data_IF_225870380624
#
_entry.id   IF_225870380624
#
_cell.length_a   1.000
_cell.length_b   1.000
_cell.length_c   1.000
_cell.angle_alpha   90.00
_cell.angle_beta   90.00
_cell.angle_gamma   90.00
#
_symmetry.space_group_name_H-M   'P 1'
#
loop_
_entity.id
_entity.type
_entity.pdbx_description
1 polymer ?
#
# COMPACT_ATOMS: atom_id res chain seq x y z
N UNK A 1 5.25 -3.03 1.10
CA UNK A 1 4.14 -3.08 2.50
C UNK A 1 4.93 -2.55 3.51
N UNK A 2 4.00 -2.03 4.35
CA UNK A 2 4.62 -2.34 5.30
C UNK A 2 3.56 -2.11 6.78
N UNK A 3 3.98 -2.80 7.88
CA UNK A 3 3.00 -3.02 8.84
C UNK A 3 2.84 -1.36 9.34
N UNK A 4 1.51 -1.53 10.01
CA UNK A 4 1.04 0.08 10.15
C UNK A 4 0.71 -0.31 11.96
N UNK A 5 0.30 0.71 12.92
CA UNK A 5 -0.53 0.35 13.88
C UNK A 5 -2.35 0.72 13.39
N UNK A 6 -3.06 0.41 14.46
CA UNK A 6 -4.34 0.24 14.36
C UNK A 6 -5.11 1.53 13.86
N UNK A 7 -4.40 2.55 14.62
CA UNK A 7 -5.25 3.77 14.32
C UNK A 7 -4.65 4.53 12.95
N UNK A 8 -3.21 4.08 12.25
CA UNK A 8 -3.16 4.41 10.79
C UNK A 8 -3.98 3.72 9.89
N UNK A 9 -4.70 2.79 10.04
CA UNK A 9 -5.20 1.33 9.04
C UNK A 9 -6.26 2.18 7.90
N UNK A 10 -7.59 3.06 8.49
CA UNK A 10 -7.91 4.25 7.94
C UNK A 10 -7.04 5.16 7.08
N UNK A 11 -5.76 5.25 7.10
CA UNK A 11 -5.12 6.11 5.86
C UNK A 11 -4.70 5.64 4.51
N UNK A 12 -4.38 4.29 4.52
CA UNK A 12 -3.83 3.39 3.92
C UNK A 12 -4.94 2.51 2.91
N UNK A 13 -4.45 2.07 1.77
CA UNK A 13 -4.51 0.73 1.07
C UNK A 13 -3.98 -0.48 1.67
N UNK A 14 -5.06 -1.34 2.46
CA UNK A 14 -4.79 -2.61 3.31
C UNK A 14 -4.73 -3.21 2.30
N UNK A 15 -3.61 -4.35 1.90
CA UNK A 15 -3.82 -5.54 1.79
C UNK A 15 -4.64 -6.97 2.40
N UNK A 16 -5.32 -7.67 1.35
CA UNK A 16 -5.25 -8.84 2.21
C UNK A 16 -4.53 -9.96 1.35
N UNK A 17 -4.08 -10.49 2.06
CA UNK A 17 -2.24 -11.37 1.88
C UNK A 17 -2.65 -13.23 2.35
N UNK A 18 -2.03 -13.49 1.42
CA UNK A 18 -1.42 -15.02 2.13
C UNK A 18 -0.10 -14.93 2.09
N UNK A 19 0.60 -15.44 3.17
CA UNK A 19 1.84 -15.42 3.33
C UNK A 19 2.78 -16.06 2.91
N UNK A 20 4.05 -16.65 1.52
CA UNK A 20 4.32 -17.09 1.47
C UNK A 20 5.93 -17.47 1.80
N UNK A 21 6.39 -16.59 1.87
CA UNK A 21 8.16 -16.55 2.25
C UNK A 21 8.01 -15.58 3.42
N UNK A 22 9.43 -15.49 4.23
CA UNK A 22 9.79 -14.23 5.35
C UNK A 22 9.56 -12.91 4.40
N UNK A 23 8.93 -12.08 5.06
CA UNK A 23 8.39 -10.49 4.71
C UNK A 23 7.80 -11.05 2.99
N UNK A 24 7.26 -11.85 1.98
CA UNK A 24 6.89 -12.34 0.99
C UNK A 24 5.59 -12.53 1.59
N UNK A 25 4.86 -11.91 0.13
CA UNK A 25 3.12 -12.11 0.48
C UNK A 25 2.78 -11.81 -1.34
N UNK A 26 1.53 -13.38 -1.44
CA UNK A 26 0.94 -13.41 -2.29
C UNK A 26 -0.74 -12.32 -2.01
N UNK A 27 -0.57 -10.88 -3.05
CA UNK A 27 -1.94 -10.34 -2.29
C UNK A 27 -3.51 -11.02 -3.62
N UNK A 28 -3.84 -11.00 -2.60
CA UNK A 28 -5.72 -11.69 -2.97
C UNK A 28 -6.52 -10.35 -3.04
N UNK A 29 -6.14 -9.16 -2.88
CA UNK A 29 -6.99 -8.08 -2.86
C UNK A 29 -6.64 -7.07 -1.89
N UNK A 30 -7.75 -6.04 -1.94
CA UNK A 30 -7.21 -4.49 -1.39
C UNK A 30 -8.41 -4.00 -0.84
N UNK A 31 -7.67 -3.20 0.15
CA UNK A 31 -9.03 -2.33 0.64
C UNK A 31 -8.29 -0.85 0.94
N UNK A 32 -9.32 0.48 0.27
CA UNK A 32 -8.57 1.30 0.03
C UNK A 32 -9.51 2.45 1.49
N UNK A 33 -8.47 2.32 2.54
CA UNK A 33 -8.83 2.88 3.43
C UNK A 33 -10.06 2.29 4.70
N UNK A 34 -9.81 1.51 4.58
CA UNK A 34 -11.09 0.78 5.36
C UNK A 34 -11.24 1.31 6.66
N UNK A 35 -12.24 0.76 7.28
CA UNK A 35 -12.22 0.95 8.76
C UNK A 35 -11.21 -0.23 9.61
N UNK A 36 -11.43 0.37 10.82
CA UNK A 36 -10.50 -0.68 11.29
C UNK A 36 -11.01 -1.81 11.77
N UNK A 37 -12.60 -1.93 11.48
CA UNK A 37 -13.29 -3.49 11.78
C UNK A 37 -13.17 -4.27 10.48
N UNK A 38 -12.84 -3.17 9.54
CA UNK A 38 -13.46 -4.18 7.89
C UNK A 38 -11.43 -4.50 7.29
N UNK A 39 -10.87 -4.09 8.10
CA UNK A 39 -9.29 -4.14 7.44
C UNK A 39 -9.02 -5.52 7.63
N UNK A 40 -8.34 -6.10 6.16
CA UNK A 40 -8.37 -7.05 6.28
C UNK A 40 -6.79 -7.79 6.90
N UNK A 41 -5.96 -6.67 6.76
CA UNK A 41 -4.48 -7.18 7.76
C UNK A 41 -3.87 -5.91 7.94
N UNK A 42 -3.49 -5.83 8.73
CA UNK A 42 -2.32 -4.53 9.42
C UNK A 42 -1.34 -4.10 8.20
N UNK A 43 -1.23 -4.91 7.04
CA UNK A 43 -0.18 -4.30 6.22
C UNK A 43 -0.40 -3.35 4.95
N UNK A 44 0.38 -2.38 5.09
CA UNK A 44 -0.24 -1.00 4.22
C UNK A 44 0.25 -0.97 3.15
N UNK A 45 0.00 -0.58 1.79
CA UNK A 45 0.31 -0.05 0.80
C UNK A 45 1.32 0.82 0.63
N UNK A 46 2.72 0.85 0.55
CA UNK A 46 3.71 1.51 0.15
C UNK A 46 4.27 2.49 -1.25
N UNK A 47 3.86 3.39 -1.04
CA UNK A 47 4.19 4.25 -2.85
C UNK A 47 5.55 3.64 -3.44
N UNK A 48 5.76 2.20 -3.94
CA UNK A 48 6.77 1.67 -4.26
C UNK A 48 6.27 0.48 -4.85
N UNK A 49 6.36 0.67 -5.84
CA UNK A 49 5.84 -0.51 -7.27
C UNK A 49 6.92 -0.97 -8.49
N UNK A 50 6.91 -2.37 -8.69
CA UNK A 50 7.29 -2.52 -9.79
C UNK A 50 5.62 -3.20 -10.60
N UNK A 51 5.76 -2.35 -11.43
CA UNK A 51 4.65 -2.92 -12.62
C UNK A 51 4.74 -3.63 -13.74
N UNK A 52 3.99 -4.31 -14.31
CA UNK A 52 3.57 -5.58 -15.54
C UNK A 52 3.20 -4.48 -16.02
N UNK A 53 3.64 -4.92 -17.67
CA UNK A 53 2.87 -4.06 -18.66
C UNK A 53 1.12 -4.00 -18.72
N UNK A 54 0.99 -5.44 -18.11
CA UNK A 54 -0.59 -5.69 -18.14
C UNK A 54 -1.55 -5.10 -17.06
N UNK A 55 -0.58 -4.37 -16.61
CA UNK A 55 -1.30 -3.57 -15.42
C UNK A 55 -1.73 -2.46 -16.44
N UNK A 56 -0.83 -1.73 -17.27
CA UNK A 56 -1.23 -0.63 -18.19
C UNK A 56 -2.62 -0.66 -19.16
N UNK A 57 -2.11 -2.00 -19.76
CA UNK A 57 -3.32 -2.88 -20.40
C UNK A 57 -4.81 -2.99 -19.40
N UNK A 58 -5.05 -3.37 -18.60
CA UNK A 58 -6.06 -3.25 -17.62
C UNK A 58 -6.59 -2.08 -17.22
N UNK A 59 -5.72 -1.28 -16.55
CA UNK A 59 -5.76 0.27 -17.03
C UNK A 59 -6.24 1.22 -17.90
N UNK A 60 -6.37 1.12 -19.23
CA UNK A 60 -6.54 0.88 -20.23
C UNK A 60 -7.99 0.89 -20.93
N UNK A 61 -8.08 -0.67 -20.49
CA UNK A 61 -9.47 -1.35 -20.87
C UNK A 61 -10.72 -0.74 -20.20
N UNK A 62 -10.15 -0.72 -18.57
CA UNK A 62 -11.37 -0.25 -17.59
C UNK A 62 -11.40 0.76 -17.43
N UNK A 63 -11.57 1.75 -18.27
CA UNK A 63 -12.05 3.51 -18.35
C UNK A 63 -12.82 3.73 -17.19
N UNK A 64 -13.60 3.29 -16.93
CA UNK A 64 -14.16 3.51 -15.47
C UNK A 64 -12.66 4.24 -14.25
N UNK A 65 -11.89 3.17 -14.39
CA UNK A 65 -11.50 3.25 -13.24
C UNK A 65 -10.71 4.67 -13.28
N UNK A 66 -10.20 5.04 -14.55
CA UNK A 66 -9.55 6.15 -15.03
C UNK A 66 -10.66 7.11 -15.03
N UNK A 67 -11.45 7.03 -15.18
CA UNK A 67 -12.69 8.40 -15.10
C UNK A 67 -13.20 8.92 -13.45
N UNK A 68 -12.84 7.48 -12.68
CA UNK A 68 -13.26 7.65 -11.28
C UNK A 68 -11.73 8.10 -10.49
N UNK A 69 -11.10 8.26 -11.23
CA UNK A 69 -9.81 8.81 -10.46
C UNK A 69 -9.21 7.72 -9.25
N UNK A 70 -9.56 5.91 -9.55
CA UNK A 70 -9.38 5.20 -8.31
C UNK A 70 -8.08 5.05 -8.55
N UNK A 71 -8.06 4.64 -6.96
CA UNK A 71 -6.09 4.30 -6.89
C UNK A 71 -5.66 3.27 -7.24
N UNK A 72 -4.44 3.10 -7.58
CA UNK A 72 -3.47 1.79 -8.48
C UNK A 72 -3.46 0.85 -7.23
N UNK A 73 -3.38 1.31 -6.51
CA UNK A 73 -3.69 -0.18 -5.66
C UNK A 73 -4.72 -0.93 -5.38
N UNK A 74 -6.45 -0.24 -5.87
CA UNK A 74 -7.52 -0.87 -6.04
C UNK A 74 -7.66 -1.60 -7.27
N UNK A 75 -6.80 -1.11 -8.23
CA UNK A 75 -6.80 -1.79 -9.51
C UNK A 75 -5.78 -2.71 -9.99
N UNK A 76 -4.43 -3.10 -8.98
CA UNK A 76 -3.78 -4.34 -8.25
C UNK A 76 -4.44 -4.69 -8.06
N UNK A 77 -5.66 -4.90 -6.69
CA UNK A 77 -6.17 -5.86 -5.65
C UNK A 77 -7.32 -6.26 -6.49
N UNK A 78 -8.26 -5.66 -7.47
CA UNK A 78 -9.09 -6.06 -8.89
C UNK A 78 -8.20 -7.32 -9.69
N UNK A 79 -7.00 -6.99 -10.21
CA UNK A 79 -6.33 -7.93 -10.60
C UNK A 79 -6.14 -9.07 -9.44
N UNK A 80 -5.69 -8.72 -9.04
CA UNK A 80 -5.57 -10.00 -7.98
C UNK A 80 -6.64 -10.92 -7.64
N UNK A 81 -7.85 -10.33 -7.46
CA UNK A 81 -9.33 -10.66 -7.58
C UNK A 81 -9.50 -12.02 -8.65
N UNK A 82 -9.26 -11.00 -10.17
CA UNK A 82 -9.75 -11.87 -11.08
C UNK A 82 -8.34 -12.90 -11.40
N UNK A 83 -7.40 -13.31 -10.41
CA UNK A 83 -6.69 -14.51 -10.43
C UNK A 83 -5.16 -13.77 -11.12
N UNK A 84 -4.65 -12.82 -11.28
CA UNK A 84 -3.21 -12.16 -11.44
C UNK A 84 -2.25 -12.78 -10.28
N UNK A 85 -0.94 -12.78 -10.27
CA UNK A 85 0.15 -13.13 -9.75
C UNK A 85 0.36 -11.57 -9.14
N UNK A 86 0.01 -11.56 -8.34
CA UNK A 86 0.01 -10.22 -7.74
C UNK A 86 1.15 -10.25 -6.26
N UNK A 87 2.50 -9.66 -5.96
CA UNK A 87 2.92 -9.55 -4.54
C UNK A 87 3.33 -8.42 -4.36
N UNK A 88 3.19 -9.00 -2.77
CA UNK A 88 3.96 -7.55 -1.65
C UNK A 88 5.02 -7.91 -1.03
N UNK A 89 6.13 -7.07 -0.81
CA UNK A 89 7.29 -7.28 0.21
C UNK A 89 7.45 -6.76 1.38
N UNK A 90 7.38 -6.91 2.09
CA UNK A 90 7.14 -5.71 3.62
C UNK A 90 8.88 -5.27 4.02
N UNK A 91 8.86 -4.13 3.49
CA UNK A 91 10.13 -3.29 3.52
C UNK A 91 10.80 -3.01 4.87
N UNK A 92 12.28 -3.22 5.35
CA UNK A 92 12.89 -2.68 6.11
C UNK A 92 13.26 -1.20 6.26
N UNK A 93 13.76 -0.70 7.49
CA UNK A 93 13.32 0.75 7.79
C UNK A 93 12.73 1.29 8.35
N UNK A 94 12.73 2.69 8.46
CA UNK A 94 11.71 3.08 8.90
C UNK A 94 10.82 3.95 7.52
N UNK A 95 9.98 4.03 7.61
CA UNK A 95 9.05 4.77 6.21
C UNK A 95 8.45 6.06 7.19
N UNK A 96 9.37 7.02 6.75
CA UNK A 96 9.22 8.22 7.33
C UNK A 96 8.30 8.82 5.79
N UNK A 97 7.28 9.76 6.13
CA UNK A 97 6.56 10.44 4.85
C UNK A 97 5.94 12.21 5.84
N UNK A 98 5.86 12.34 4.26
CA UNK A 98 5.42 14.06 3.83
C UNK A 98 4.32 14.48 3.13
N UNK A 99 3.58 13.05 3.10
CA UNK A 99 2.06 13.74 2.68
C UNK A 99 1.29 14.81 3.33
N UNK A 100 1.79 14.63 4.65
CA UNK A 100 0.94 16.27 5.24
C UNK A 100 2.22 16.55 6.30
N UNK A 101 1.49 18.21 6.87
CA UNK A 101 2.42 18.58 7.44
C UNK A 101 3.03 18.18 9.08
N UNK A 102 1.79 17.37 9.08
CA UNK A 102 2.17 16.39 10.93
C UNK A 102 3.31 15.67 10.77
N UNK A 103 3.29 14.77 9.99
CA UNK A 103 3.70 13.86 9.14
C UNK A 103 5.01 14.31 8.75
N UNK A 104 5.48 15.50 7.80
CA UNK A 104 6.23 15.60 7.77
C UNK A 104 7.20 16.09 8.45
N UNK A 105 6.54 17.19 9.67
CA UNK A 105 7.23 17.68 10.68
C UNK A 105 7.76 16.67 11.62
N UNK A 106 7.21 15.38 11.95
CA UNK A 106 7.29 14.57 12.61
C UNK A 106 8.65 14.00 12.07
N UNK A 107 8.47 13.75 10.88
CA UNK A 107 9.99 13.01 9.85
C UNK A 107 11.33 13.59 9.75
N UNK A 108 11.06 14.88 9.58
CA UNK A 108 11.78 16.15 9.64
C UNK A 108 12.50 16.04 11.33
N UNK A 109 11.78 16.45 12.12
CA UNK A 109 12.27 16.07 13.74
C UNK A 109 13.03 14.31 13.86
N UNK A 110 12.22 12.98 13.76
CA UNK A 110 13.15 12.27 13.50
C UNK A 110 14.68 12.17 13.06
N UNK A 111 14.25 12.71 11.79
CA UNK A 111 15.75 12.51 10.88
C UNK A 111 17.10 13.53 11.67
N UNK A 112 16.62 14.57 12.24
CA UNK A 112 17.62 15.35 12.74
C UNK A 112 17.91 15.01 14.07
N UNK A 113 16.85 14.42 15.11
CA UNK A 113 17.64 13.65 15.73
C UNK A 113 18.34 12.14 15.78
N UNK A 114 18.54 11.81 15.14
CA UNK A 114 19.50 10.53 14.26
C UNK A 114 21.03 11.23 13.98
N UNK A 115 20.59 12.32 13.08
CA UNK A 115 22.33 13.11 13.04
C UNK A 115 22.56 13.50 14.52
N UNK A 116 23.39 12.62 15.11
CA UNK A 116 24.00 13.32 16.02
C UNK A 116 24.45 14.93 15.86
N UNK A 117 23.90 15.96 16.42
CA UNK A 117 25.45 16.92 16.11
C UNK A 117 25.71 17.03 17.23
#
# INVERSE_FOLDING_TARGET
>A
LKKVSPDRIPSYGIVKVEKIANRFYKIKGTSEKPKLEDAPSNLAIVGRMILTEDVFDFLGKNREMTAKNVSISVALGEMAELGKAIYGYEIEGNWLECGDITSWYKSFVSTISKEKL
#
